data_IF_299018520611
#
_entry.id   IF_299018520611
#
_cell.length_a   1.000
_cell.length_b   1.000
_cell.length_c   1.000
_cell.angle_alpha   90.00
_cell.angle_beta   90.00
_cell.angle_gamma   90.00
#
_symmetry.space_group_name_H-M   'P 1'
#
loop_
_entity.id
_entity.type
_entity.pdbx_description
1 polymer ?
#
# COMPACT_ATOMS: atom_id res chain seq x y z
N UNK A 1 66.72 -26.53 7.52
CA UNK A 1 65.40 -26.78 6.94
C UNK A 1 64.46 -26.94 8.07
N UNK A 2 63.65 -26.15 8.56
CA UNK A 2 61.99 -25.82 9.18
C UNK A 2 60.99 -25.11 8.43
N UNK A 3 60.35 -26.36 8.16
CA UNK A 3 59.27 -26.21 7.40
C UNK A 3 58.14 -25.15 8.05
N UNK A 4 57.45 -24.31 7.32
CA UNK A 4 56.38 -23.70 8.00
C UNK A 4 55.18 -24.12 7.59
N UNK A 5 54.75 -24.86 8.25
CA UNK A 5 53.19 -25.18 8.24
C UNK A 5 52.18 -24.32 8.29
N UNK A 6 51.88 -24.28 7.35
CA UNK A 6 50.76 -22.98 7.13
C UNK A 6 49.54 -24.06 7.15
N UNK A 7 48.83 -23.82 8.55
CA UNK A 7 47.66 -24.65 8.57
C UNK A 7 46.58 -24.03 7.46
N UNK A 8 46.12 -24.93 6.41
CA UNK A 8 44.83 -24.30 5.80
C UNK A 8 43.94 -24.35 6.53
N UNK A 9 43.03 -23.39 7.11
CA UNK A 9 41.67 -22.80 7.31
C UNK A 9 40.58 -23.85 6.44
N UNK A 10 40.44 -24.61 7.09
CA UNK A 10 39.08 -25.40 6.68
C UNK A 10 37.89 -24.68 6.99
N UNK A 11 37.05 -23.79 5.92
CA UNK A 11 35.98 -23.75 4.68
C UNK A 11 35.04 -23.56 5.68
N UNK A 12 34.30 -22.29 5.25
CA UNK A 12 32.97 -21.65 5.34
C UNK A 12 32.06 -22.60 4.30
N UNK A 13 32.53 -23.53 3.77
CA UNK A 13 31.67 -24.27 2.76
C UNK A 13 30.23 -24.58 2.92
N UNK A 14 30.28 -24.47 4.26
CA UNK A 14 28.88 -24.91 4.79
C UNK A 14 27.88 -24.07 4.83
N UNK A 15 28.21 -22.87 5.16
CA UNK A 15 27.49 -21.88 5.08
C UNK A 15 27.26 -21.00 4.25
N UNK A 16 28.21 -21.12 3.29
CA UNK A 16 27.99 -20.23 1.96
C UNK A 16 27.07 -21.39 0.71
N UNK A 17 27.25 -23.00 0.90
CA UNK A 17 26.25 -23.82 0.48
C UNK A 17 24.62 -23.60 0.62
N UNK A 18 24.76 -23.57 2.06
CA UNK A 18 23.32 -22.84 2.60
C UNK A 18 22.88 -22.00 2.12
N UNK A 19 23.33 -20.25 1.93
CA UNK A 19 23.21 -18.83 1.23
C UNK A 19 23.17 -18.95 -0.04
N UNK A 20 23.74 -20.20 -0.47
CA UNK A 20 23.39 -20.40 -2.48
C UNK A 20 22.13 -21.25 -2.03
N UNK A 21 21.61 -22.33 -1.37
CA UNK A 21 20.22 -22.85 -1.51
C UNK A 21 18.93 -22.00 -1.35
N UNK A 22 19.37 -21.28 -0.35
CA UNK A 22 18.46 -20.58 -0.07
C UNK A 22 18.19 -19.00 -0.93
N UNK A 23 19.38 -18.85 -1.83
CA UNK A 23 19.37 -17.44 -2.43
C UNK A 23 18.41 -18.30 -3.46
N UNK A 24 18.63 -19.59 -4.33
CA UNK A 24 17.95 -21.01 -5.08
C UNK A 24 16.56 -20.58 -5.00
N UNK A 25 16.43 -21.16 -3.70
CA UNK A 25 14.76 -21.14 -3.61
C UNK A 25 14.21 -20.02 -3.62
N UNK A 26 14.86 -18.77 -3.19
CA UNK A 26 14.08 -17.55 -3.60
C UNK A 26 14.01 -17.29 -4.57
N UNK A 27 15.28 -17.54 -5.67
CA UNK A 27 14.71 -16.92 -7.41
C UNK A 27 13.76 -17.76 -7.85
N UNK A 28 14.04 -19.23 -7.54
CA UNK A 28 12.38 -20.00 -8.08
C UNK A 28 11.16 -19.03 -7.50
N UNK A 29 10.82 -19.14 -6.22
CA UNK A 29 9.37 -18.96 -5.20
C UNK A 29 9.07 -16.94 -5.94
N UNK A 30 10.32 -16.32 -6.02
CA UNK A 30 9.93 -14.69 -6.20
C UNK A 30 10.17 -14.42 -8.18
N UNK A 31 9.01 -15.31 -8.61
CA UNK A 31 8.71 -15.60 -10.04
C UNK A 31 8.05 -13.81 -9.86
N UNK A 32 8.56 -12.97 -11.43
CA UNK A 32 8.04 -11.69 -11.27
C UNK A 32 6.31 -11.02 -11.10
N UNK A 33 5.59 -11.90 -11.54
CA UNK A 33 4.10 -12.38 -11.69
C UNK A 33 3.72 -12.41 -10.16
N UNK A 34 4.44 -13.54 -8.76
CA UNK A 34 3.85 -13.37 -7.86
C UNK A 34 4.44 -12.48 -6.82
N UNK A 35 5.41 -11.56 -7.06
CA UNK A 35 6.06 -10.49 -6.87
C UNK A 35 4.98 -9.44 -6.68
N UNK A 36 4.96 -9.17 -8.09
CA UNK A 36 3.52 -8.05 -8.24
C UNK A 36 2.78 -8.08 -7.75
N UNK A 37 2.16 -9.35 -7.99
CA UNK A 37 0.69 -9.85 -7.28
C UNK A 37 0.38 -9.28 -5.83
N UNK A 38 1.74 -10.01 -5.22
CA UNK A 38 1.89 -9.85 -3.12
C UNK A 38 2.01 -7.80 -3.19
N UNK A 39 2.47 -7.43 -4.07
CA UNK A 39 2.74 -5.99 -4.20
C UNK A 39 1.26 -5.03 -4.13
N UNK A 40 0.39 -5.96 -4.98
CA UNK A 40 -0.77 -4.99 -5.51
C UNK A 40 -1.56 -5.27 -4.06
N UNK A 41 -1.69 -6.75 -3.56
CA UNK A 41 -2.46 -7.37 -2.35
C UNK A 41 -1.80 -6.33 -1.09
N UNK A 42 -0.44 -6.12 -0.81
CA UNK A 42 0.07 -5.09 -0.30
C UNK A 42 -0.49 -3.42 -0.14
N UNK A 43 -0.69 -3.12 -1.13
CA UNK A 43 -1.25 -2.03 -1.06
C UNK A 43 -2.75 -1.93 -1.33
N UNK A 44 -3.68 -3.05 -1.45
CA UNK A 44 -4.73 -3.05 -1.48
C UNK A 44 -5.43 -2.81 -0.34
N UNK A 45 -4.78 -3.60 0.99
CA UNK A 45 -5.19 -4.06 2.13
C UNK A 45 -5.47 -2.93 3.40
N UNK A 46 -4.75 -1.77 3.00
CA UNK A 46 -5.01 -0.47 4.01
C UNK A 46 -6.23 -0.26 3.49
N UNK A 47 -6.31 0.55 2.12
CA UNK A 47 -7.38 0.90 1.68
C UNK A 47 -8.87 0.18 1.71
N UNK A 48 -8.46 -0.96 1.41
CA UNK A 48 -9.74 -2.37 2.02
C UNK A 48 -10.40 -2.19 3.32
N UNK A 49 -9.27 -2.21 4.11
CA UNK A 49 -9.44 -2.05 5.93
C UNK A 49 -10.01 -0.73 5.91
N UNK A 50 -10.07 0.41 5.74
CA UNK A 50 -10.41 1.96 5.72
C UNK A 50 -11.83 1.95 5.34
N UNK A 51 -11.86 1.42 4.14
CA UNK A 51 -13.13 1.67 2.88
C UNK A 51 -14.43 0.36 3.69
N UNK A 52 -13.75 -0.66 4.05
CA UNK A 52 -15.08 -1.70 4.58
C UNK A 52 -15.60 -1.16 5.80
N UNK A 53 -15.01 -0.27 6.65
CA UNK A 53 -15.34 0.57 7.98
C UNK A 53 -16.17 1.53 7.36
N UNK A 54 -16.29 2.22 6.43
CA UNK A 54 -17.05 3.41 6.43
C UNK A 54 -18.60 2.70 5.78
N UNK A 55 -18.52 1.86 5.87
CA UNK A 55 -20.46 1.12 5.62
C UNK A 55 -20.86 0.33 6.66
N UNK A 56 -21.58 1.16 6.73
CA UNK A 56 -22.97 0.01 8.08
C UNK A 56 -23.85 -0.79 6.88
N UNK A 57 -23.76 -0.94 6.13
CA UNK A 57 -24.69 -1.56 5.38
C UNK A 57 -24.60 -1.64 3.61
N UNK A 58 -25.19 -2.53 2.90
CA UNK A 58 -25.57 -2.52 1.27
C UNK A 58 -25.66 -0.82 0.94
N UNK A 59 -24.70 -0.49 0.47
CA UNK A 59 -25.12 1.18 -0.01
C UNK A 59 -25.19 2.21 0.47
N UNK A 60 -25.03 1.79 2.46
CA UNK A 60 -24.96 2.74 3.24
C UNK A 60 -23.61 3.09 4.40
N UNK A 61 -23.35 4.18 4.03
CA UNK A 61 -22.49 5.35 4.25
C UNK A 61 -22.87 5.20 6.33
N UNK A 62 -21.48 5.23 6.88
CA UNK A 62 -21.65 5.38 8.20
C UNK A 62 -22.06 6.70 8.58
N UNK A 63 -22.64 6.96 9.67
CA UNK A 63 -22.66 8.79 9.76
C UNK A 63 -21.07 9.31 10.68
N UNK A 64 -20.77 8.55 10.79
CA UNK A 64 -19.32 8.90 11.29
C UNK A 64 -18.59 9.11 10.06
N UNK A 65 -18.41 8.35 9.13
CA UNK A 65 -17.49 8.76 7.59
C UNK A 65 -18.52 10.25 7.39
N UNK A 66 -19.74 10.62 7.12
CA UNK A 66 -20.41 11.61 6.72
C UNK A 66 -20.14 12.62 7.45
N UNK A 67 -20.17 12.67 8.35
CA UNK A 67 -19.31 13.60 9.65
C UNK A 67 -17.93 14.04 9.40
N UNK A 68 -17.21 13.08 9.40
CA UNK A 68 -15.32 13.22 9.10
C UNK A 68 -15.56 13.90 8.12
N UNK A 69 -16.03 13.72 6.71
CA UNK A 69 -15.88 14.37 5.58
C UNK A 69 -16.36 15.92 5.68
N UNK A 70 -17.49 16.38 6.83
CA UNK A 70 -18.14 17.69 6.92
C UNK A 70 -17.63 18.40 7.94
N UNK A 71 -17.04 17.74 9.62
CA UNK A 71 -16.22 18.80 10.23
C UNK A 71 -14.88 18.52 10.10
N UNK A 72 -14.27 17.28 10.12
CA UNK A 72 -13.12 17.16 10.75
C UNK A 72 -12.23 16.87 9.64
N UNK A 73 -12.45 17.05 8.11
CA UNK A 73 -11.41 16.64 7.17
C UNK A 73 -11.67 18.08 6.01
N UNK A 74 -10.24 18.85 6.27
CA UNK A 74 -10.65 20.19 5.09
C UNK A 74 -9.57 19.62 3.99
N UNK A 75 -9.95 20.57 3.38
CA UNK A 75 -8.63 20.18 2.27
C UNK A 75 -7.48 21.32 2.21
N UNK A 76 -6.53 21.30 2.69
CA UNK A 76 -5.39 22.28 2.89
C UNK A 76 -4.72 22.70 1.58
N UNK A 77 -5.35 23.41 1.02
CA UNK A 77 -5.07 23.63 -0.46
C UNK A 77 -3.99 25.57 0.23
N UNK A 78 -3.25 25.76 -0.91
CA UNK A 78 -2.69 26.95 -0.91
C UNK A 78 -3.80 28.70 -0.76
N UNK A 79 -3.85 28.67 0.43
CA UNK A 79 -4.94 29.97 0.96
C UNK A 79 -5.50 29.38 1.84
N UNK A 80 -5.59 28.06 2.67
CA UNK A 80 -6.14 27.92 3.95
C UNK A 80 -6.98 26.55 4.05
N UNK A 81 -7.30 26.15 5.03
CA UNK A 81 -8.48 25.18 4.96
C UNK A 81 -9.85 25.29 4.43
N UNK A 82 -10.29 24.57 3.29
CA UNK A 82 -11.68 24.73 2.79
C UNK A 82 -12.16 23.90 2.67
N UNK A 83 -13.50 23.74 3.15
CA UNK A 83 -14.41 22.51 3.48
C UNK A 83 -15.14 22.06 1.96
N UNK A 84 -15.41 20.63 2.53
CA UNK A 84 -15.14 20.13 0.77
C UNK A 84 -17.17 20.42 0.41
N UNK A 85 -16.76 20.93 -0.85
CA UNK A 85 -17.98 21.37 -1.38
C UNK A 85 -19.35 20.11 -1.41
N UNK A 86 -19.20 19.24 -1.37
CA UNK A 86 -20.14 18.68 -0.96
C UNK A 86 -20.11 16.99 -0.16
N UNK A 87 -20.07 17.18 1.10
CA UNK A 87 -18.97 16.36 1.69
C UNK A 87 -20.13 14.34 2.16
N UNK A 88 -21.14 14.86 1.86
CA UNK A 88 -21.92 13.28 1.51
C UNK A 88 -21.58 12.56 0.24
N UNK A 89 -21.16 13.51 -0.96
CA UNK A 89 -21.19 12.77 -2.04
C UNK A 89 -19.07 12.18 -2.03
N UNK A 90 -18.37 13.13 -1.57
CA UNK A 90 -16.93 12.87 -1.45
C UNK A 90 -16.78 11.81 -0.63
N UNK A 91 -17.84 11.83 0.52
CA UNK A 91 -17.30 10.22 1.43
C UNK A 91 -17.91 9.23 0.79
N UNK A 92 -19.06 9.15 0.36
CA UNK A 92 -19.82 8.11 -0.60
C UNK A 92 -18.73 7.93 -1.74
N UNK A 93 -18.37 8.84 -2.69
CA UNK A 93 -16.95 8.40 -3.79
C UNK A 93 -15.73 7.81 -3.17
N UNK A 94 -15.11 8.31 -2.24
CA UNK A 94 -14.10 7.95 -1.22
C UNK A 94 -14.41 6.70 -1.04
N UNK A 95 -15.40 6.36 -0.08
CA UNK A 95 -15.43 5.72 0.28
C UNK A 95 -16.10 3.89 -0.49
N UNK A 96 -16.46 4.24 -1.69
CA UNK A 96 -16.55 3.36 -3.08
C UNK A 96 -15.02 3.03 -3.16
N UNK A 97 -14.19 4.31 -3.43
CA UNK A 97 -12.95 4.24 -4.63
C UNK A 97 -12.15 3.25 -3.32
N UNK A 98 -12.13 3.11 -2.19
CA UNK A 98 -11.43 2.48 -1.31
C UNK A 98 -11.73 1.19 -1.49
N UNK A 99 -12.77 0.81 -1.82
CA UNK A 99 -13.45 -0.80 -2.26
C UNK A 99 -13.05 -1.21 -3.84
N UNK A 100 -13.57 -0.42 -4.50
CA UNK A 100 -13.00 -0.51 -5.82
C UNK A 100 -11.85 -0.67 -6.47
N UNK A 101 -10.96 0.28 -6.01
CA UNK A 101 -9.33 0.48 -6.51
C UNK A 101 -8.73 -0.87 -6.38
N UNK A 102 -8.49 -0.72 -5.26
CA UNK A 102 -8.27 -2.25 -4.17
C UNK A 102 -8.30 -3.77 -5.20
N UNK A 103 -9.83 -3.91 -5.98
CA UNK A 103 -10.45 -5.16 -5.99
C UNK A 103 -9.70 -5.11 -7.16
N UNK A 104 -9.93 -3.87 -8.33
CA UNK A 104 -9.49 -3.71 -9.64
C UNK A 104 -7.77 -4.26 -9.64
N UNK A 105 -7.10 -3.45 -8.63
CA UNK A 105 -5.85 -3.68 -8.97
C UNK A 105 -5.88 -5.02 -8.99
N UNK A 106 -5.47 -5.50 -7.60
CA UNK A 106 -5.48 -6.91 -7.09
C UNK A 106 -6.12 -8.05 -8.11
N UNK A 107 -7.33 -7.93 -8.79
CA UNK A 107 -8.02 -8.74 -10.08
C UNK A 107 -6.77 -8.56 -11.67
N UNK A 108 -6.02 -7.20 -11.37
CA UNK A 108 -5.11 -7.25 -12.69
C UNK A 108 -5.64 -6.85 -13.53
N UNK A 109 -6.99 -6.32 -13.42
CA UNK A 109 -8.11 -6.07 -14.55
C UNK A 109 -7.75 -4.03 -14.65
N UNK A 110 -7.69 -3.30 -15.65
CA UNK A 110 -7.05 -1.92 -16.11
C UNK A 110 -6.15 -1.26 -14.53
N UNK A 111 -5.23 -2.66 -14.42
CA UNK A 111 -3.86 -2.01 -13.13
C UNK A 111 -3.20 -0.57 -13.44
N UNK A 112 -3.36 -0.04 -14.05
CA UNK A 112 -2.77 1.23 -14.66
C UNK A 112 -3.70 2.36 -14.16
N UNK A 113 -4.94 2.13 -14.55
CA UNK A 113 -6.21 3.15 -14.28
C UNK A 113 -6.63 3.02 -12.55
N UNK A 114 -6.15 1.50 -12.03
CA UNK A 114 -6.65 1.46 -10.61
C UNK A 114 -5.03 2.07 -9.64
N UNK A 115 -3.99 1.80 -10.13
CA UNK A 115 -3.04 2.60 -9.66
C UNK A 115 -3.04 4.10 -10.00
N UNK A 116 -3.26 4.29 -10.87
CA UNK A 116 -3.60 6.05 -10.66
C UNK A 116 -4.37 6.66 -10.17
N UNK A 117 -5.99 5.72 -9.78
CA UNK A 117 -6.70 5.98 -9.01
C UNK A 117 -6.50 6.26 -7.47
N UNK A 118 -5.83 5.06 -7.12
CA UNK A 118 -4.81 5.04 -6.27
C UNK A 118 -4.04 6.16 -5.76
N UNK A 119 -2.99 6.84 -6.56
CA UNK A 119 -2.19 7.55 -6.37
C UNK A 119 -3.05 9.01 -6.43
N UNK A 120 -4.23 9.26 -7.04
CA UNK A 120 -5.13 10.34 -6.89
C UNK A 120 -5.65 10.37 -5.42
N UNK A 121 -6.27 9.19 -4.95
CA UNK A 121 -6.77 8.94 -3.87
C UNK A 121 -5.70 9.50 -2.93
N UNK A 122 -4.52 8.59 -2.64
CA UNK A 122 -3.25 8.99 -1.81
C UNK A 122 -3.05 10.42 -2.15
N UNK A 123 -2.92 11.13 -2.98
CA UNK A 123 -2.60 12.79 -3.18
C UNK A 123 -4.04 13.64 -2.66
N UNK A 124 -5.10 13.36 -2.39
CA UNK A 124 -5.98 13.95 -1.72
C UNK A 124 -6.04 14.06 -0.44
N UNK A 125 -5.88 12.62 -0.03
CA UNK A 125 -5.47 12.33 1.59
C UNK A 125 -4.51 13.34 2.13
N UNK A 126 -3.21 13.52 1.18
CA UNK A 126 -2.37 14.25 1.72
C UNK A 126 -2.30 15.57 1.81
N UNK A 127 -3.15 16.14 0.78
CA UNK A 127 -3.85 17.45 1.23
C UNK A 127 -4.57 17.56 2.27
N UNK A 128 -5.57 16.74 2.65
CA UNK A 128 -6.38 16.54 3.74
C UNK A 128 -5.46 16.41 4.95
N UNK A 129 -4.65 15.45 5.36
CA UNK A 129 -4.26 15.04 6.66
C UNK A 129 -2.46 15.40 6.30
N UNK A 130 -2.12 16.49 6.13
CA UNK A 130 -0.56 16.55 6.03
C UNK A 130 0.24 15.87 6.64
N UNK A 131 0.18 15.97 7.90
CA UNK A 131 1.23 15.20 9.26
C UNK A 131 0.95 13.58 8.75
N UNK A 132 0.62 13.12 7.86
CA UNK A 132 -0.10 11.45 7.56
C UNK A 132 1.63 11.07 6.18
N UNK A 133 2.30 12.25 6.22
CA UNK A 133 3.19 11.93 4.50
C UNK A 133 4.24 10.93 4.96
N UNK A 134 4.24 10.35 6.18
CA UNK A 134 5.41 9.16 6.19
C UNK A 134 4.70 7.66 5.75
N UNK A 135 3.37 7.40 6.24
CA UNK A 135 2.70 6.79 5.73
C UNK A 135 2.08 6.67 4.66
N UNK A 136 1.48 8.70 3.86
CA UNK A 136 1.07 8.39 2.46
C UNK A 136 2.14 7.88 1.70
N UNK A 137 3.18 7.90 1.74
CA UNK A 137 4.62 7.64 0.94
C UNK A 137 4.61 6.37 0.20
N UNK A 138 4.17 5.45 1.87
CA UNK A 138 4.06 3.89 1.42
C UNK A 138 3.07 3.37 0.53
N UNK A 139 2.33 4.22 0.05
CA UNK A 139 1.09 4.00 -0.95
C UNK A 139 1.10 4.50 -2.41
N UNK A 140 2.26 5.24 -2.79
CA UNK A 140 2.69 5.91 -3.83
C UNK A 140 3.86 5.58 -4.24
#
# INVERSE_FOLDING_TARGET
MTNHGWNASTEPRGAATLVERVNAALRTSATPSLTQLVLRCALAVPFWRSGVNKWDGFLQLNEVAVLLFSSELKLHLPGGPYDFPAPGLVAFASGSAEILLPILLVLGLVTRLAAFGLLVMTLVIQLTVPDGWPLHITWA
#
